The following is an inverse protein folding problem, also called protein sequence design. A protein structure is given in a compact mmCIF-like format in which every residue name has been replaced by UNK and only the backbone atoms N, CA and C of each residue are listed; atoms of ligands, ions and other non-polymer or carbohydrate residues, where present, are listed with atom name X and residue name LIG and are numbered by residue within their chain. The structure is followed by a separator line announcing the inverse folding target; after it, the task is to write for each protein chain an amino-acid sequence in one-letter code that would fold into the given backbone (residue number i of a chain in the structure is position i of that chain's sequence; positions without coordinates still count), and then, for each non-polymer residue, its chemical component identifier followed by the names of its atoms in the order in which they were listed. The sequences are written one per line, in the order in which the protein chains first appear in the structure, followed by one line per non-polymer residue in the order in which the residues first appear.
data_IF_921575941735
#
_entry.id   IF_921575941735
#
_cell.length_a   1.000
_cell.length_b   1.000
_cell.length_c   1.000
_cell.angle_alpha   90.00
_cell.angle_beta   90.00
_cell.angle_gamma   90.00
#
_symmetry.space_group_name_H-M   'P 1'
#
loop_
_entity.id
_entity.type
_entity.pdbx_description
1 polymer ?
#
# COMPACT_ATOMS: atom_id res chain seq x y z
N UNK A 1 -10.82 26.11 -51.61
CA UNK A 1 -11.08 25.04 -51.40
C UNK A 1 -10.35 24.38 -50.25
N UNK A 2 -11.29 24.41 -49.15
CA UNK A 2 -11.66 24.14 -47.80
C UNK A 2 -10.96 22.20 -47.36
N UNK A 3 -9.78 22.57 -46.80
CA UNK A 3 -9.25 21.08 -46.68
C UNK A 3 -9.98 20.71 -45.14
N UNK A 4 -11.12 20.58 -44.96
CA UNK A 4 -11.77 20.14 -43.79
C UNK A 4 -11.20 18.65 -43.44
N UNK A 5 -9.88 18.39 -42.58
CA UNK A 5 -9.97 17.48 -41.82
C UNK A 5 -10.81 16.60 -41.32
N UNK A 6 -11.27 15.45 -41.60
CA UNK A 6 -12.54 14.46 -41.01
C UNK A 6 -12.09 14.63 -39.52
N UNK A 7 -12.01 15.04 -37.98
CA UNK A 7 -12.16 14.87 -37.44
C UNK A 7 -12.75 13.79 -36.73
N UNK A 8 -11.57 12.87 -36.55
CA UNK A 8 -12.33 11.19 -36.40
C UNK A 8 -13.23 11.47 -34.57
N UNK A 9 -14.48 11.12 -34.71
CA UNK A 9 -14.75 11.27 -33.34
C UNK A 9 -14.41 9.77 -32.52
N UNK A 10 -13.72 10.53 -31.27
CA UNK A 10 -13.35 9.49 -30.54
C UNK A 10 -14.67 8.44 -30.04
N UNK A 11 -14.34 7.30 -30.11
CA UNK A 11 -15.44 6.91 -28.85
C UNK A 11 -15.72 7.22 -27.56
N UNK A 12 -16.66 7.74 -27.27
CA UNK A 12 -17.13 8.04 -25.90
C UNK A 12 -17.19 6.73 -24.83
N UNK A 13 -17.81 5.67 -25.61
CA UNK A 13 -17.64 4.33 -24.51
C UNK A 13 -17.21 3.36 -25.60
N UNK A 14 -16.63 2.32 -24.37
CA UNK A 14 -16.17 1.18 -25.00
C UNK A 14 -16.57 -0.69 -24.50
N UNK A 15 -16.22 -1.69 -25.14
CA UNK A 15 -16.53 -2.87 -24.09
C UNK A 15 -15.47 -2.83 -22.90
N UNK A 16 -15.96 -2.92 -21.50
CA UNK A 16 -15.61 -3.26 -20.96
C UNK A 16 -15.21 -4.72 -20.35
N UNK A 17 -14.26 -4.95 -19.57
CA UNK A 17 -13.90 -6.77 -19.23
C UNK A 17 -14.96 -7.65 -19.15
N UNK A 18 -15.90 -7.23 -18.79
CA UNK A 18 -17.45 -8.21 -18.52
C UNK A 18 -18.32 -8.06 -19.60
N UNK A 19 -18.15 -7.10 -20.58
CA UNK A 19 -19.15 -6.94 -21.64
C UNK A 19 -19.66 -6.04 -21.27
N UNK A 20 -20.21 -5.20 -20.20
CA UNK A 20 -20.61 -4.22 -20.63
C UNK A 20 -20.12 -2.41 -20.81
N UNK A 21 -21.11 -1.82 -21.24
CA UNK A 21 -20.33 -0.44 -21.61
C UNK A 21 -19.88 0.00 -20.33
N UNK A 22 -18.45 0.71 -20.99
CA UNK A 22 -17.58 2.07 -19.94
C UNK A 22 -17.15 3.24 -20.59
N UNK A 23 -17.64 4.50 -20.21
CA UNK A 23 -17.00 5.29 -20.42
C UNK A 23 -15.14 5.07 -20.90
N UNK A 24 -14.83 5.80 -22.26
CA UNK A 24 -13.75 6.27 -22.55
C UNK A 24 -13.21 7.60 -21.45
N UNK A 25 -11.68 7.72 -21.68
CA UNK A 25 -11.44 8.59 -21.22
C UNK A 25 -11.68 10.03 -21.86
N UNK A 26 -12.67 9.72 -23.05
CA UNK A 26 -13.22 10.96 -23.85
C UNK A 26 -14.50 10.96 -23.52
N UNK A 27 -15.06 9.89 -23.26
CA UNK A 27 -16.47 9.34 -22.13
C UNK A 27 -16.31 10.46 -21.39
N UNK A 28 -15.82 10.27 -20.26
CA UNK A 28 -15.67 11.21 -19.10
C UNK A 28 -15.37 12.49 -19.48
N UNK A 29 -14.83 13.31 -20.31
CA UNK A 29 -15.24 15.02 -20.73
C UNK A 29 -14.40 15.57 -19.67
N UNK A 30 -13.25 14.81 -18.82
CA UNK A 30 -11.70 15.36 -18.07
C UNK A 30 -10.96 14.52 -17.64
N UNK A 31 -9.59 14.95 -18.87
CA UNK A 31 -8.72 14.22 -18.33
C UNK A 31 -8.28 13.72 -17.03
N UNK A 32 -8.71 14.80 -16.48
CA UNK A 32 -8.19 14.65 -15.19
C UNK A 32 -8.93 13.77 -13.94
N UNK A 33 -10.12 13.46 -14.33
CA UNK A 33 -10.47 12.75 -13.26
C UNK A 33 -10.52 11.09 -14.07
N UNK A 34 -10.08 11.30 -15.79
CA UNK A 34 -9.84 9.84 -16.02
C UNK A 34 -8.42 9.64 -15.67
N UNK A 35 -7.58 10.65 -15.74
CA UNK A 35 -6.07 9.94 -15.16
C UNK A 35 -6.51 9.64 -13.89
N UNK A 36 -7.13 10.80 -12.71
CA UNK A 36 -7.08 10.09 -11.25
C UNK A 36 -7.81 8.74 -11.21
N UNK A 37 -9.34 8.27 -12.06
CA UNK A 37 -8.95 7.10 -11.63
C UNK A 37 -8.51 5.78 -12.32
N UNK A 38 -7.41 6.37 -13.25
CA UNK A 38 -6.47 5.10 -13.92
C UNK A 38 -5.52 4.68 -13.02
N UNK A 39 -4.98 6.26 -11.95
CA UNK A 39 -3.97 6.17 -11.20
C UNK A 39 -4.05 5.05 -9.67
N UNK A 40 -3.94 3.44 -9.94
CA UNK A 40 -4.07 2.44 -9.50
C UNK A 40 -2.91 1.60 -9.13
N UNK A 41 -2.87 0.58 -8.46
CA UNK A 41 -1.77 -0.63 -8.96
C UNK A 41 -2.16 -1.59 -9.53
N UNK A 42 -0.77 -1.27 -10.59
CA UNK A 42 -0.78 -2.18 -12.32
C UNK A 42 -0.91 -1.16 -13.24
N UNK A 43 -0.99 0.11 -13.30
CA UNK A 43 -1.28 1.20 -14.52
C UNK A 43 0.00 1.36 -15.18
N UNK A 44 -0.11 0.99 -16.25
CA UNK A 44 1.38 1.18 -17.48
C UNK A 44 1.34 2.78 -17.98
N UNK A 45 2.83 3.02 -17.86
CA UNK A 45 2.69 4.48 -18.60
C UNK A 45 2.31 4.67 -20.00
N UNK A 46 1.65 3.88 -20.83
CA UNK A 46 1.26 3.82 -22.46
C UNK A 46 -0.56 4.11 -21.99
N UNK A 47 -1.15 4.19 -20.72
CA UNK A 47 -2.60 4.40 -20.03
C UNK A 47 -2.14 6.28 -19.60
N UNK A 48 -1.14 6.24 -19.29
CA UNK A 48 -1.29 7.43 -18.51
C UNK A 48 -0.83 8.54 -19.08
N UNK A 49 0.56 8.56 -19.40
CA UNK A 49 1.56 9.48 -20.53
C UNK A 49 0.45 10.12 -21.34
N UNK A 50 -0.71 9.57 -22.19
CA UNK A 50 -1.45 9.97 -23.07
C UNK A 50 -2.34 11.29 -22.57
N UNK A 51 -3.00 11.04 -21.51
CA UNK A 51 -3.54 11.97 -20.29
C UNK A 51 -3.14 12.94 -19.96
N UNK A 52 -2.19 12.74 -19.56
CA UNK A 52 -1.06 13.76 -18.54
C UNK A 52 -0.41 15.06 -19.79
N UNK A 53 0.10 14.16 -20.99
CA UNK A 53 0.47 15.09 -22.08
C UNK A 53 -0.94 15.97 -22.71
N UNK A 54 -2.14 15.32 -23.02
CA UNK A 54 -3.47 15.84 -23.30
C UNK A 54 -3.78 16.80 -21.96
N UNK A 55 -3.47 17.09 -20.75
CA UNK A 55 -3.69 18.08 -19.80
C UNK A 55 -2.45 19.18 -19.77
N UNK A 56 -1.31 19.12 -19.88
CA UNK A 56 -0.29 19.52 -20.51
C UNK A 56 -0.41 20.89 -21.39
N UNK A 57 -1.12 19.97 -22.75
CA UNK A 57 -1.56 20.67 -23.78
C UNK A 57 -2.35 21.67 -23.99
N UNK A 58 -3.24 21.78 -23.37
CA UNK A 58 -4.29 22.53 -22.74
C UNK A 58 -3.45 24.00 -22.07
N UNK A 59 -2.51 24.32 -22.13
CA UNK A 59 -1.99 25.44 -21.15
C UNK A 59 -2.40 26.17 -20.47
N UNK A 60 -3.07 25.61 -19.22
CA UNK A 60 -4.46 26.03 -18.17
C UNK A 60 -3.68 25.75 -17.11
N UNK A 61 -3.45 27.33 -16.30
CA UNK A 61 -2.31 27.04 -14.82
C UNK A 61 -3.23 26.09 -13.71
N UNK A 62 -4.70 25.78 -14.05
CA UNK A 62 -5.09 25.34 -12.84
C UNK A 62 -5.18 24.10 -13.28
N UNK A 63 -5.33 23.49 -14.24
CA UNK A 63 -5.04 21.52 -14.76
C UNK A 63 -3.88 21.70 -14.26
N UNK A 64 -3.00 22.46 -14.77
CA UNK A 64 -1.51 21.79 -14.15
C UNK A 64 -1.43 21.92 -12.79
N UNK A 65 -1.65 22.69 -12.27
CA UNK A 65 -1.40 22.82 -10.73
C UNK A 65 -2.05 21.51 -10.20
N UNK A 66 -3.23 20.77 -10.62
CA UNK A 66 -4.01 19.83 -10.25
C UNK A 66 -3.66 18.44 -10.38
N UNK A 67 -2.56 18.54 -11.62
CA UNK A 67 -1.71 17.67 -12.12
C UNK A 67 -0.81 16.94 -11.14
N UNK A 68 0.28 18.24 -10.43
CA UNK A 68 1.42 17.77 -9.03
C UNK A 68 0.40 17.67 -8.43
N UNK A 69 -0.51 17.92 -8.05
CA UNK A 69 -1.41 17.88 -6.56
C UNK A 69 -1.54 15.89 -7.19
N UNK A 70 -2.20 15.77 -7.80
CA UNK A 70 -2.17 14.09 -8.45
C UNK A 70 -1.23 13.21 -8.45
N UNK A 71 -0.22 14.07 -8.53
CA UNK A 71 1.27 13.09 -8.85
C UNK A 71 1.10 13.07 -7.23
N UNK A 72 1.48 13.90 -6.56
CA UNK A 72 1.66 13.97 -4.93
C UNK A 72 0.64 12.85 -4.16
N UNK A 73 -0.99 13.21 -4.37
CA UNK A 73 -1.84 12.78 -3.69
C UNK A 73 -1.90 10.93 -4.38
N UNK A 74 -1.70 10.80 -5.72
CA UNK A 74 -1.46 9.25 -5.95
C UNK A 74 -0.52 8.92 -5.08
N UNK A 75 1.04 9.51 -4.93
CA UNK A 75 2.36 8.96 -3.90
C UNK A 75 1.64 8.86 -2.07
N UNK A 76 1.41 9.64 -1.74
CA UNK A 76 1.11 10.21 0.08
C UNK A 76 0.75 8.73 0.36
N UNK A 77 1.09 8.35 1.64
CA UNK A 77 0.98 7.29 1.92
C UNK A 77 0.55 7.48 3.54
N UNK A 78 -0.17 8.71 3.61
CA UNK A 78 -0.51 9.00 4.70
C UNK A 78 -2.40 9.81 4.50
N UNK A 79 -2.66 10.18 3.41
CA UNK A 79 -3.71 10.72 3.26
C UNK A 79 -4.35 10.39 1.78
N UNK A 80 -2.96 9.59 0.90
CA UNK A 80 -3.64 9.23 -0.35
C UNK A 80 -3.54 7.99 -0.60
N UNK A 81 -3.11 7.49 -1.91
CA UNK A 81 -3.45 6.59 -2.59
C UNK A 81 -1.86 5.56 -2.48
N UNK A 82 -1.24 5.95 -2.00
CA UNK A 82 0.44 5.22 -1.72
C UNK A 82 0.74 3.97 -3.00
N UNK A 83 0.28 4.98 -3.78
CA UNK A 83 0.44 3.22 -5.43
C UNK A 83 2.07 4.26 -5.52
N UNK A 84 3.15 3.73 -5.08
CA UNK A 84 4.37 4.18 -5.45
C UNK A 84 4.94 4.28 -7.14
N UNK A 85 4.24 3.00 -7.76
CA UNK A 85 4.91 2.85 -9.28
C UNK A 85 4.02 3.55 -9.78
N UNK A 86 2.77 3.71 -9.62
CA UNK A 86 1.94 4.64 -10.02
C UNK A 86 2.38 5.88 -10.57
N UNK A 87 2.86 6.58 -8.83
CA UNK A 87 3.77 8.13 -9.02
C UNK A 87 5.10 8.38 -9.57
N UNK A 88 5.81 6.77 -9.78
CA UNK A 88 7.28 7.02 -10.66
C UNK A 88 7.02 7.57 -11.78
N UNK A 89 5.77 6.31 -12.44
CA UNK A 89 5.85 6.61 -13.81
C UNK A 89 5.12 7.95 -14.41
N UNK A 90 4.38 8.64 -13.41
CA UNK A 90 3.70 9.87 -13.54
C UNK A 90 4.54 10.64 -13.80
N UNK A 91 5.49 10.72 -12.43
CA UNK A 91 6.61 11.61 -12.19
C UNK A 91 7.42 11.85 -13.17
N UNK A 92 8.12 10.38 -13.61
CA UNK A 92 8.73 10.41 -14.71
C UNK A 92 8.22 11.28 -15.97
N UNK A 93 6.86 11.12 -16.38
CA UNK A 93 6.33 11.70 -17.38
C UNK A 93 6.51 13.75 -17.34
N UNK A 94 5.96 13.85 -16.07
CA UNK A 94 6.24 15.45 -15.50
C UNK A 94 7.86 15.57 -15.96
N UNK A 95 8.63 15.02 -15.63
CA UNK A 95 9.99 15.27 -15.62
C UNK A 95 10.62 15.24 -17.24
N UNK A 96 9.96 14.30 -18.25
CA UNK A 96 10.25 14.31 -19.42
C UNK A 96 9.33 15.28 -20.07
N UNK A 97 8.82 16.33 -19.64
CA UNK A 97 8.02 17.30 -20.97
C UNK A 97 8.87 18.43 -20.56
N UNK A 98 9.13 19.32 -21.68
CA UNK A 98 9.70 20.45 -21.07
C UNK A 98 8.90 21.77 -20.43
N UNK A 99 7.63 21.90 -20.55
CA UNK A 99 6.78 22.29 -19.91
C UNK A 99 6.44 22.46 -17.87
N UNK A 100 6.93 21.13 -17.82
CA UNK A 100 6.57 20.82 -16.32
C UNK A 100 7.77 20.03 -15.42
N UNK A 101 8.66 19.88 -16.10
CA UNK A 101 10.17 19.40 -16.27
C UNK A 101 11.31 20.24 -14.79
N UNK A 102 10.83 21.06 -14.53
CA UNK A 102 11.70 22.35 -14.21
C UNK A 102 10.47 22.77 -12.77
N UNK A 103 9.35 22.74 -12.66
CA UNK A 103 8.11 22.31 -11.50
C UNK A 103 8.55 21.43 -10.82
N UNK A 104 8.73 19.89 -11.68
CA UNK A 104 8.70 19.02 -11.32
C UNK A 104 10.52 18.81 -10.07
N UNK A 105 11.15 19.15 -10.78
CA UNK A 105 12.64 19.42 -9.93
C UNK A 105 12.45 20.32 -8.85
N UNK A 106 11.66 21.28 -9.14
CA UNK A 106 11.25 22.16 -7.60
C UNK A 106 10.68 21.77 -6.43
N UNK A 107 9.87 20.74 -7.02
CA UNK A 107 9.51 19.80 -5.75
C UNK A 107 9.66 18.69 -5.47
N UNK A 108 11.03 18.21 -5.70
CA UNK A 108 11.18 17.20 -5.30
C UNK A 108 12.09 17.27 -3.69
N UNK A 109 11.91 17.79 -2.71
CA UNK A 109 11.48 18.37 -1.47
C UNK A 109 10.66 17.50 -1.01
N UNK A 110 9.46 17.78 -1.64
CA UNK A 110 8.07 17.29 -1.32
C UNK A 110 8.55 15.65 -1.75
N UNK A 111 9.05 14.76 -2.00
CA UNK A 111 8.71 13.38 -2.48
C UNK A 111 9.05 12.77 -1.09
N UNK A 112 10.11 12.97 -0.40
CA UNK A 112 10.18 12.34 1.20
C UNK A 112 9.13 12.35 1.92
N UNK A 113 8.52 13.73 1.94
CA UNK A 113 7.27 14.20 2.79
C UNK A 113 6.06 13.15 2.41
N UNK A 114 5.31 13.15 1.21
CA UNK A 114 4.89 13.00 0.77
C UNK A 114 4.84 10.85 0.51
N UNK A 115 5.79 10.55 0.08
CA UNK A 115 6.85 9.13 0.06
C UNK A 115 7.45 8.83 1.09
N UNK A 116 8.61 8.79 0.29
CA UNK A 116 9.88 8.38 1.48
C UNK A 116 11.24 8.74 0.37
N UNK A 117 12.10 8.70 1.36
CA UNK A 117 13.63 8.89 0.88
C UNK A 117 13.89 8.29 -0.03
N UNK A 118 13.39 6.39 -0.07
CA UNK A 118 13.74 5.45 -1.22
C UNK A 118 13.17 6.14 -2.35
N UNK A 119 12.44 6.98 -2.96
CA UNK A 119 11.96 7.47 -4.15
C UNK A 119 12.65 8.11 -4.83
N UNK A 120 13.16 9.03 -3.57
CA UNK A 120 13.66 10.22 -4.12
C UNK A 120 15.64 9.61 -4.56
N UNK A 121 16.02 8.86 -4.22
CA UNK A 121 17.00 8.16 -4.28
C UNK A 121 17.09 7.36 -5.98
N UNK A 122 15.51 6.36 -6.22
CA UNK A 122 15.80 6.11 -7.37
C UNK A 122 15.80 6.86 -8.25
N UNK A 123 15.29 7.56 -8.30
CA UNK A 123 14.35 9.37 -9.32
C UNK A 123 16.12 9.29 -9.77
N UNK A 124 17.00 9.83 -8.59
CA UNK A 124 18.66 9.88 -8.53
C UNK A 124 19.46 8.81 -9.88
N UNK A 125 18.90 7.79 -10.17
CA UNK A 125 19.32 6.91 -10.58
C UNK A 125 18.85 6.05 -11.84
N UNK A 126 17.63 6.19 -12.36
CA UNK A 126 16.79 6.04 -13.49
C UNK A 126 16.57 7.29 -13.88
N UNK A 127 17.19 6.69 -15.59
CA UNK A 127 17.32 8.03 -16.24
C UNK A 127 15.76 7.92 -17.52
N UNK A 128 14.82 8.67 -16.97
CA UNK A 128 13.82 9.47 -18.13
C UNK A 128 14.25 10.88 -18.50
N UNK A 129 15.01 11.51 -18.38
CA UNK A 129 15.31 12.51 -18.90
C UNK A 129 16.76 12.67 -20.06
N UNK A 130 16.63 13.84 -20.47
CA UNK A 130 18.04 13.93 -21.57
C UNK A 130 19.12 14.73 -20.49
N UNK A 131 20.50 14.29 -21.01
CA UNK A 131 21.38 14.41 -20.02
C UNK A 131 21.36 15.22 -18.87
N UNK A 132 21.57 16.83 -19.48
CA UNK A 132 21.99 17.74 -19.06
C UNK A 132 20.55 17.95 -17.94
N UNK A 133 19.33 17.73 -17.64
CA UNK A 133 18.71 17.79 -17.09
C UNK A 133 18.53 17.03 -16.14
N UNK A 134 19.08 15.94 -16.32
CA UNK A 134 19.39 14.63 -15.61
C UNK A 134 21.03 14.86 -14.59
N UNK A 135 21.90 15.58 -14.74
CA UNK A 135 22.80 16.41 -13.86
C UNK A 135 22.33 17.37 -12.75
N UNK A 136 21.68 18.48 -13.47
CA UNK A 136 20.53 19.36 -12.90
C UNK A 136 20.27 18.24 -11.39
N UNK A 137 19.15 17.86 -12.06
CA UNK A 137 17.98 16.83 -11.12
C UNK A 137 19.15 16.47 -9.60
N UNK A 138 20.26 15.61 -10.44
CA UNK A 138 21.09 14.97 -9.53
C UNK A 138 21.86 15.55 -8.49
N UNK A 139 22.01 16.87 -8.80
CA UNK A 139 22.71 18.04 -7.76
C UNK A 139 21.51 18.97 -7.04
N UNK A 140 20.25 19.22 -7.48
CA UNK A 140 19.32 19.13 -6.36
C UNK A 140 19.01 18.40 -5.38
N UNK A 141 18.78 16.77 -5.88
CA UNK A 141 18.72 15.73 -4.64
C UNK A 141 19.95 15.59 -3.81
N UNK A 142 21.36 16.38 -4.32
CA UNK A 142 22.69 15.93 -3.51
C UNK A 142 22.14 17.21 -2.39
N UNK A 143 21.34 18.37 -2.92
CA UNK A 143 21.64 19.50 -1.94
C UNK A 143 20.49 19.32 -0.94
N UNK A 144 18.85 18.81 -1.57
CA UNK A 144 18.10 18.34 -0.36
C UNK A 144 18.74 17.56 0.60
N UNK A 145 19.50 15.86 0.33
CA UNK A 145 19.72 15.67 0.87
C UNK A 145 20.72 16.25 2.12
N UNK A 146 21.35 17.07 1.65
CA UNK A 146 22.76 17.51 2.58
C UNK A 146 22.14 18.45 3.50
N UNK A 147 21.22 18.81 3.44
CA UNK A 147 20.32 20.03 3.86
C UNK A 147 19.64 19.49 5.16
N UNK A 148 18.92 18.15 4.58
CA UNK A 148 18.89 16.98 5.74
C UNK A 148 19.50 16.68 6.57
N UNK A 149 20.48 15.98 5.97
CA UNK A 149 21.65 15.47 6.41
C UNK A 149 22.26 16.41 7.94
N UNK A 150 22.39 17.87 7.99
CA UNK A 150 22.45 18.80 8.28
C UNK A 150 21.63 18.72 9.56
N UNK A 151 20.10 18.43 9.12
CA UNK A 151 19.18 18.72 10.23
C UNK A 151 19.57 17.46 11.43
N UNK A 152 19.43 16.60 10.85
CA UNK A 152 19.51 15.16 11.51
C UNK A 152 20.65 14.94 12.50
N UNK A 153 21.91 16.05 11.92
CA UNK A 153 22.82 16.04 12.96
C UNK A 153 22.71 16.87 14.12
N UNK A 154 22.04 17.77 13.80
CA UNK A 154 21.79 18.99 14.82
C UNK A 154 21.05 18.38 15.95
N UNK A 155 19.37 17.46 15.04
CA UNK A 155 18.86 17.07 15.80
C UNK A 155 19.33 15.51 16.72
N UNK A 156 20.08 15.02 16.14
CA UNK A 156 20.53 13.90 16.83
C UNK A 156 21.43 14.52 18.06
N UNK A 157 22.26 15.50 17.81
CA UNK A 157 23.19 15.95 19.01
C UNK A 157 22.63 16.61 20.46
N UNK A 158 21.33 17.13 19.78
CA UNK A 158 20.23 17.73 20.56
C UNK A 158 19.34 16.78 21.37
N UNK A 159 19.32 15.23 21.23
CA UNK A 159 18.51 14.14 21.67
C UNK A 159 17.17 13.99 20.78
N UNK A 160 16.88 14.69 19.68
CA UNK A 160 15.35 14.76 19.14
C UNK A 160 15.35 13.77 18.25
N UNK A 161 14.17 13.55 18.05
CA UNK A 161 13.85 12.57 16.60
C UNK A 161 14.75 13.35 15.47
N UNK A 162 15.25 12.28 14.32
CA UNK A 162 15.68 12.56 13.26
C UNK A 162 14.90 11.48 12.06
N UNK A 163 15.23 12.37 10.76
CA UNK A 163 14.48 11.66 9.71
C UNK A 163 14.68 10.34 9.57
N UNK A 164 13.79 9.66 8.57
CA UNK A 164 13.99 8.37 8.41
C UNK A 164 15.27 8.24 7.06
N UNK A 165 15.82 9.46 6.56
CA UNK A 165 16.70 9.71 5.58
C UNK A 165 18.15 8.62 5.77
N UNK A 166 18.99 8.63 7.11
CA UNK A 166 19.85 7.48 6.88
C UNK A 166 19.45 5.56 6.70
N UNK A 167 18.24 5.63 6.86
CA UNK A 167 17.68 4.16 6.88
C UNK A 167 17.64 3.91 5.29
N UNK A 168 16.96 4.77 4.43
CA UNK A 168 17.37 4.82 2.89
C UNK A 168 18.49 5.07 2.31
N UNK A 169 19.72 5.78 2.92
CA UNK A 169 20.64 6.34 2.66
C UNK A 169 21.45 5.16 1.48
N UNK A 170 22.02 5.24 0.26
CA UNK A 170 22.10 4.58 -0.98
C UNK A 170 23.53 3.41 -0.13
N UNK A 171 23.53 2.71 -0.05
CA UNK A 171 24.76 1.70 0.67
C UNK A 171 25.12 1.29 -0.43
N UNK A 172 26.90 1.35 -0.21
CA UNK A 172 27.77 0.91 -1.10
C UNK A 172 27.99 -0.22 -2.17
N UNK A 173 26.99 -1.32 -1.39
CA UNK A 173 27.31 -2.80 -2.41
C UNK A 173 25.73 -2.60 -3.18
N UNK A 174 25.00 -2.01 -2.98
CA UNK A 174 23.84 -1.58 -3.75
C UNK A 174 23.52 -0.94 -4.97
N UNK A 175 24.27 0.44 -4.22
CA UNK A 175 24.66 1.53 -5.25
C UNK A 175 25.99 2.17 -4.70
N UNK A 176 27.09 1.88 -5.84
CA UNK A 176 28.29 2.37 -5.47
C UNK A 176 28.00 3.57 -5.98
N UNK A 177 27.99 4.03 -7.19
CA UNK A 177 27.73 5.35 -7.68
C UNK A 177 27.08 6.60 -6.79
N UNK A 178 25.64 6.27 -6.24
CA UNK A 178 25.26 7.31 -5.55
C UNK A 178 26.06 7.23 -4.50
N UNK A 179 26.27 6.06 -3.65
CA UNK A 179 26.98 6.08 -2.11
C UNK A 179 28.34 7.08 -2.46
N UNK A 180 28.84 6.69 -3.75
CA UNK A 180 30.12 7.28 -3.76
C UNK A 180 30.26 9.03 -3.67
N UNK A 181 29.30 9.48 -4.75
CA UNK A 181 28.79 10.74 -5.02
C UNK A 181 28.28 11.42 -3.59
N UNK A 182 27.14 10.75 -2.69
CA UNK A 182 27.09 11.38 -1.60
C UNK A 182 28.30 11.57 -0.64
N UNK A 183 28.93 10.71 -0.20
CA UNK A 183 30.15 10.83 0.49
C UNK A 183 31.49 11.62 0.27
N UNK A 184 31.33 11.57 -1.21
CA UNK A 184 31.89 12.93 -1.83
C UNK A 184 31.73 14.48 -1.27
N UNK A 185 30.08 14.91 -1.47
CA UNK A 185 29.76 15.71 -1.44
C UNK A 185 29.52 16.07 0.28
N UNK A 186 29.65 14.84 1.21
CA UNK A 186 28.73 14.65 2.42
C UNK A 186 29.77 15.05 3.47
N UNK A 187 31.07 14.35 2.80
CA UNK A 187 32.19 14.35 3.80
C UNK A 187 33.23 15.25 2.49
N UNK A 188 33.44 16.33 2.14
CA UNK A 188 34.57 16.92 1.10
C UNK A 188 36.02 16.78 1.77
N UNK A 189 36.80 16.43 0.42
CA UNK A 189 38.27 17.07 1.62
C UNK A 189 38.35 18.12 1.66
N UNK A 190 39.49 19.14 1.98
CA UNK A 190 40.17 20.54 2.10
C UNK A 190 40.89 20.77 0.98
N UNK A 191 41.19 21.59 0.22
CA UNK A 191 41.81 21.91 -0.78
C UNK A 191 43.37 21.63 -0.37
N UNK A 192 43.73 21.91 0.88
CA UNK A 192 45.05 21.58 1.35
C UNK A 192 45.26 20.31 1.55
N UNK A 193 44.25 19.54 1.67
CA UNK A 193 44.20 17.74 2.09
C UNK A 193 42.89 17.24 1.88
N UNK A 194 43.07 17.05 0.22
CA UNK A 194 41.95 16.07 -0.47
C UNK A 194 41.99 15.26 0.29
N UNK A 195 40.70 14.32 0.74
CA UNK A 195 40.29 13.16 1.12
C UNK A 195 39.79 12.13 -0.16
N UNK A 196 40.74 11.12 0.07
CA UNK A 196 40.91 10.02 -0.72
C UNK A 196 39.35 9.21 -0.73
N UNK A 197 39.26 9.25 -1.68
CA UNK A 197 37.51 7.92 -1.89
C UNK A 197 36.92 6.75 -0.96
N UNK A 198 38.31 6.40 -0.41
CA UNK A 198 38.06 5.16 0.81
C UNK A 198 37.75 6.12 1.80
N UNK A 199 38.58 7.05 2.19
CA UNK A 199 38.15 7.63 3.43
C UNK A 199 36.95 8.51 3.14
N UNK A 200 36.41 9.21 2.26
CA UNK A 200 34.84 9.65 2.49
C UNK A 200 33.92 8.54 2.78
N UNK A 201 34.14 7.23 1.98
CA UNK A 201 33.58 6.16 1.95
C UNK A 201 33.33 5.26 3.60
N UNK A 202 34.33 5.29 4.02
CA UNK A 202 34.72 5.23 5.40
C UNK A 202 33.92 6.01 6.74
N UNK A 203 34.04 7.26 6.37
CA UNK A 203 32.92 8.53 6.81
C UNK A 203 31.77 8.39 6.83
N UNK A 204 31.03 8.27 5.33
CA UNK A 204 29.83 7.80 5.56
C UNK A 204 29.00 6.48 5.69
N UNK A 205 29.99 5.32 5.91
CA UNK A 205 29.39 4.31 6.50
C UNK A 205 28.88 4.36 7.70
N UNK A 206 30.40 4.66 8.19
CA UNK A 206 30.02 5.07 9.73
C UNK A 206 28.87 5.87 10.41
N UNK A 207 28.61 7.42 9.25
CA UNK A 207 27.59 8.05 9.67
C UNK A 207 26.43 7.71 9.59
N UNK A 208 26.30 7.25 8.40
CA UNK A 208 25.25 6.32 8.11
C UNK A 208 24.69 5.20 9.03
N UNK A 209 25.58 4.60 9.43
CA UNK A 209 25.35 3.77 10.41
C UNK A 209 25.05 4.07 11.88
N UNK A 210 25.80 5.25 12.33
CA UNK A 210 25.65 5.90 13.64
C UNK A 210 23.74 6.45 13.61
N UNK A 211 23.41 7.37 13.01
CA UNK A 211 22.23 7.76 12.26
C UNK A 211 21.11 6.52 12.11
N UNK A 212 21.52 6.12 11.57
CA UNK A 212 20.62 4.62 11.24
C UNK A 212 20.01 3.92 12.70
N UNK A 213 20.94 3.51 13.20
CA UNK A 213 21.16 2.86 14.74
C UNK A 213 19.82 4.07 15.48
N UNK A 214 19.97 5.31 15.62
CA UNK A 214 19.48 6.03 16.36
C UNK A 214 17.78 6.16 16.04
N UNK A 215 17.57 5.70 14.64
CA UNK A 215 16.39 6.09 14.09
C UNK A 215 15.41 4.33 14.78
N UNK A 216 16.29 3.67 15.86
CA UNK A 216 15.54 2.07 15.85
C UNK A 216 14.41 1.63 15.53
N UNK A 217 14.62 1.38 13.92
CA UNK A 217 14.33 0.61 13.49
C UNK A 217 14.10 -0.91 13.71
N UNK A 218 13.42 -1.60 13.44
CA UNK A 218 12.90 -3.03 13.94
C UNK A 218 13.87 -3.70 13.62
N UNK A 219 14.41 -3.68 11.89
CA UNK A 219 15.41 -4.49 11.73
C UNK A 219 16.53 -4.34 12.38
N UNK A 220 16.96 -3.35 13.07
CA UNK A 220 18.27 -3.04 13.84
C UNK A 220 18.56 -4.07 15.23
N UNK A 221 17.76 -4.37 15.54
CA UNK A 221 17.11 -4.81 16.51
C UNK A 221 17.33 -6.51 16.78
N UNK A 222 16.13 -6.74 14.91
CA UNK A 222 16.74 -7.86 14.61
C UNK A 222 17.92 -8.39 13.80
N UNK A 223 18.89 -7.77 13.82
CA UNK A 223 20.09 -7.79 13.04
C UNK A 223 20.68 -7.82 14.02
N UNK A 224 20.83 -7.38 15.18
CA UNK A 224 21.71 -7.21 16.45
C UNK A 224 21.72 -8.48 17.35
N UNK A 225 20.59 -9.32 17.26
CA UNK A 225 20.21 -10.33 17.84
C UNK A 225 19.17 -9.65 19.33
N UNK A 226 18.37 -8.70 19.31
CA UNK A 226 17.86 -7.84 20.46
C UNK A 226 16.71 -7.87 20.44
N UNK A 227 15.96 -9.32 20.33
CA UNK A 227 14.96 -9.50 19.82
C UNK A 227 13.82 -9.22 21.01
N UNK A 228 14.07 -8.92 22.37
CA UNK A 228 13.45 -8.93 23.51
C UNK A 228 13.52 -7.34 23.57
N UNK A 229 14.07 -6.42 22.96
CA UNK A 229 13.98 -5.67 22.95
C UNK A 229 12.94 -5.11 21.74
N UNK A 230 12.04 -5.60 21.05
CA UNK A 230 11.06 -5.22 20.05
C UNK A 230 9.92 -5.18 20.84
N UNK A 231 9.19 -3.79 20.76
CA UNK A 231 7.86 -3.82 21.43
C UNK A 231 7.24 -3.77 19.92
N UNK A 232 6.51 -4.43 20.23
CA UNK A 232 4.87 -5.08 19.49
C UNK A 232 4.18 -3.55 18.84
N UNK A 233 4.07 -2.71 19.60
CA UNK A 233 3.34 -1.27 19.45
C UNK A 233 4.62 -0.53 18.76
N UNK A 234 5.29 -0.68 18.08
CA UNK A 234 6.36 0.15 17.86
C UNK A 234 6.74 -0.70 16.41
N UNK A 235 6.31 -1.64 16.31
CA UNK A 235 6.55 -2.48 14.65
C UNK A 235 5.36 -2.11 13.99
N UNK A 236 5.98 -1.50 12.39
CA UNK A 236 5.46 -1.34 11.31
C UNK A 236 4.71 -2.13 10.83
N UNK A 237 3.54 -1.97 10.24
CA UNK A 237 2.38 -3.31 10.09
C UNK A 237 2.80 -3.88 8.86
N UNK A 238 3.99 -3.56 7.84
CA UNK A 238 4.27 -3.98 6.32
C UNK A 238 5.69 -4.81 7.18
N UNK A 239 6.20 -4.50 7.79
CA UNK A 239 7.92 -5.25 8.34
C UNK A 239 6.92 -6.21 9.48
N UNK A 240 6.05 -6.41 10.37
CA UNK A 240 4.99 -7.23 11.27
C UNK A 240 4.47 -8.10 10.35
N UNK A 241 3.88 -7.88 8.78
CA UNK A 241 3.47 -9.13 8.28
C UNK A 241 4.24 -10.25 7.75
N UNK A 242 5.55 -9.14 7.35
CA UNK A 242 6.66 -9.91 6.72
C UNK A 242 7.73 -10.92 7.63
N UNK A 243 7.50 -10.18 8.90
CA UNK A 243 8.41 -10.83 9.85
C UNK A 243 7.35 -11.63 10.81
N UNK A 244 6.45 -11.74 10.77
CA UNK A 244 5.42 -12.39 11.72
C UNK A 244 6.10 -13.60 12.69
N UNK A 245 6.41 -14.95 11.42
CA UNK A 245 6.71 -15.72 12.37
C UNK A 245 8.31 -15.93 12.46
N UNK A 246 9.10 -14.73 12.42
CA UNK A 246 10.69 -14.26 13.30
C UNK A 246 10.29 -14.08 14.59
N UNK A 247 8.66 -12.95 14.59
CA UNK A 247 8.63 -12.74 16.06
C UNK A 247 8.24 -13.30 16.56
N UNK A 248 7.53 -14.48 15.89
CA UNK A 248 6.90 -15.48 17.07
C UNK A 248 8.16 -16.25 17.29
N UNK A 249 9.57 -16.58 17.20
CA UNK A 249 10.28 -17.70 16.44
C UNK A 249 9.93 -18.82 16.30
N UNK A 250 8.59 -18.58 15.10
CA UNK A 250 8.43 -20.27 14.29
C UNK A 250 9.25 -20.46 13.36
N UNK A 251 9.05 -21.70 12.98
CA UNK A 251 9.89 -22.02 11.07
C UNK A 251 9.00 -21.40 10.29
N UNK A 252 9.52 -20.95 9.65
CA UNK A 252 9.39 -19.97 8.27
C UNK A 252 9.64 -20.76 7.62
N UNK A 253 9.32 -20.31 5.78
CA UNK A 253 10.43 -20.90 4.90
C UNK A 253 11.91 -20.88 5.07
N UNK A 254 12.28 -21.56 5.07
CA UNK A 254 13.63 -21.95 5.11
C UNK A 254 14.44 -21.85 4.09
N UNK A 255 15.90 -21.07 3.94
CA UNK A 255 16.55 -20.56 2.80
C UNK A 255 16.91 -21.79 1.95
N UNK A 256 17.10 -21.62 0.70
CA UNK A 256 17.36 -23.07 0.01
C UNK A 256 18.81 -24.00 0.56
N UNK A 257 18.88 -25.23 0.84
CA UNK A 257 19.30 -25.82 1.62
C UNK A 257 19.04 -25.86 3.39
N UNK A 258 18.75 -25.00 3.82
CA UNK A 258 18.37 -25.21 5.58
C UNK A 258 17.29 -26.30 5.90
N UNK A 259 17.07 -27.20 6.52
CA UNK A 259 16.18 -28.30 6.83
C UNK A 259 15.75 -27.37 8.03
N UNK A 260 14.07 -27.52 8.06
CA UNK A 260 13.13 -26.78 9.00
C UNK A 260 13.79 -27.93 10.65
N UNK A 261 13.78 -27.14 11.57
CA UNK A 261 13.99 -28.06 12.65
C UNK A 261 12.82 -29.17 12.82
N UNK A 262 13.39 -30.73 12.69
CA UNK A 262 12.23 -31.86 11.79
C UNK A 262 11.09 -32.01 13.43
N UNK A 263 11.48 -31.65 14.23
CA UNK A 263 10.71 -32.55 15.71
C UNK A 263 10.34 -30.73 16.42
N UNK A 264 10.42 -29.61 16.25
CA UNK A 264 10.18 -28.62 16.87
C UNK A 264 9.22 -27.51 16.18
N UNK A 265 8.29 -26.89 16.94
CA UNK A 265 7.42 -26.23 15.80
C UNK A 265 8.09 -24.74 16.50
N UNK A 266 9.06 -24.31 17.07
CA UNK A 266 9.94 -22.91 16.69
C UNK A 266 10.91 -23.29 16.51
N UNK A 267 12.07 -22.11 16.17
CA UNK A 267 12.88 -21.99 15.48
C UNK A 267 14.69 -21.97 16.62
N UNK A 268 14.13 -21.42 17.28
CA UNK A 268 15.11 -20.96 18.40
C UNK A 268 14.75 -21.12 20.01
N UNK A 269 14.69 -21.91 20.45
CA UNK A 269 13.63 -22.83 22.06
C UNK A 269 14.82 -22.43 22.70
N UNK A 270 15.82 -22.59 22.55
CA UNK A 270 17.07 -22.12 24.21
C UNK A 270 17.26 -20.51 24.10
N UNK A 271 16.79 -19.85 23.14
CA UNK A 271 16.99 -18.93 23.01
C UNK A 271 15.98 -17.77 23.49
N UNK A 272 16.61 -17.14 24.73
CA UNK A 272 16.09 -16.77 25.95
C UNK A 272 15.27 -14.91 25.42
N UNK A 273 16.32 -14.80 24.72
CA UNK A 273 15.93 -13.44 23.86
C UNK A 273 15.11 -13.39 23.08
N UNK A 274 14.98 -14.70 21.93
CA UNK A 274 14.02 -15.15 21.31
C UNK A 274 12.96 -15.38 21.84
N UNK A 275 12.59 -15.72 23.06
CA UNK A 275 11.39 -16.46 23.40
C UNK A 275 11.06 -15.08 24.24
N UNK A 276 11.32 -14.18 24.91
CA UNK A 276 10.81 -13.29 25.08
C UNK A 276 9.94 -12.28 24.42
N UNK A 277 10.99 -12.18 23.31
CA UNK A 277 10.65 -11.65 22.16
C UNK A 277 8.69 -12.10 21.60
N UNK A 278 9.26 -13.76 21.99
CA UNK A 278 8.02 -14.31 21.02
C UNK A 278 6.55 -14.30 22.38
N UNK A 279 7.20 -14.07 23.67
CA UNK A 279 6.06 -13.77 24.64
C UNK A 279 5.62 -12.53 24.51
N UNK A 280 6.39 -11.25 24.40
CA UNK A 280 6.08 -9.99 24.17
C UNK A 280 5.02 -9.45 22.84
N UNK A 281 4.72 -10.54 21.92
CA UNK A 281 3.74 -10.30 20.87
C UNK A 281 2.78 -11.34 20.97
N UNK A 282 2.97 -12.33 21.81
CA UNK A 282 1.26 -13.50 21.30
C UNK A 282 0.97 -12.61 22.76
N UNK A 283 1.36 -12.21 23.63
CA UNK A 283 0.84 -10.99 24.93
C UNK A 283 0.16 -10.01 24.56
N UNK A 284 0.62 -9.06 23.20
CA UNK A 284 0.45 -7.92 22.57
C UNK A 284 -0.95 -8.53 21.61
N UNK A 285 -0.98 -9.72 21.01
CA UNK A 285 -1.53 -9.64 19.95
C UNK A 285 -3.05 -10.23 20.81
N UNK A 286 -2.99 -11.26 22.10
CA UNK A 286 -4.16 -11.46 22.85
C UNK A 286 -4.28 -10.16 23.25
N UNK A 287 -4.18 -9.35 23.69
CA UNK A 287 -4.68 -7.85 24.11
C UNK A 287 -5.72 -7.39 23.33
N UNK A 288 -4.69 -7.32 22.05
CA UNK A 288 -5.45 -6.68 21.25
C UNK A 288 -6.46 -7.24 19.99
N UNK A 289 -6.20 -8.62 20.31
CA UNK A 289 -7.76 -9.22 19.99
C UNK A 289 -8.90 -9.49 20.58
N UNK A 290 -8.63 -9.28 22.16
CA UNK A 290 -9.84 -8.79 23.20
C UNK A 290 -10.40 -7.47 23.32
N UNK A 291 -9.32 -6.65 23.20
CA UNK A 291 -9.66 -5.34 23.15
C UNK A 291 -8.97 -5.07 24.71
N UNK A 292 -8.24 -5.56 25.16
CA UNK A 292 -7.85 -4.92 26.29
C UNK A 292 -7.07 -4.18 26.23
N UNK A 293 -6.96 -3.49 27.46
CA UNK A 293 -6.09 -2.31 27.41
C UNK A 293 -6.12 -1.41 26.10
N UNK A 294 -6.69 -1.81 25.55
CA UNK A 294 -6.70 -0.58 23.89
C UNK A 294 -5.42 -1.02 23.16
N UNK A 295 -4.88 -2.02 23.14
CA UNK A 295 -4.07 -3.04 22.49
C UNK A 295 -4.20 -2.48 20.83
N UNK A 296 -3.41 -2.24 20.22
CA UNK A 296 -3.86 -2.45 18.66
C UNK A 296 -2.48 -2.95 18.06
N UNK A 297 -2.93 -3.79 17.06
CA UNK A 297 -2.08 -4.21 15.76
C UNK A 297 -1.97 -2.81 14.30
N UNK A 298 -0.44 -2.53 14.55
CA UNK A 298 -0.56 -1.96 13.14
C UNK A 298 -0.29 -2.84 12.05
N UNK A 299 -1.14 -1.22 10.96
CA UNK A 299 -1.22 -2.48 10.13
C UNK A 299 -2.55 -2.33 9.02
N UNK A 300 -3.74 -1.61 9.82
CA UNK A 300 -4.89 -1.58 9.30
C UNK A 300 -4.98 -0.25 8.35
N UNK A 301 -3.63 0.77 7.81
CA UNK A 301 -3.90 1.44 7.25
C UNK A 301 -2.68 0.91 6.10
N UNK A 302 -1.64 -0.02 6.29
CA UNK A 302 -0.98 -0.52 5.31
C UNK A 302 -0.87 -1.38 4.28
N UNK A 303 -1.87 -2.84 5.05
CA UNK A 303 -2.18 -4.39 4.65
C UNK A 303 -3.39 -3.54 4.19
N UNK A 304 -3.94 -4.07 2.87
CA UNK A 304 -5.00 -3.94 1.96
C UNK A 304 -6.77 -5.10 3.07
N UNK A 305 -7.31 -4.94 2.76
CA UNK A 305 -8.69 -5.37 3.33
C UNK A 305 -8.90 -7.58 2.65
N UNK A 306 -8.45 -7.19 1.60
CA UNK A 306 -8.44 -8.24 0.53
C UNK A 306 -6.62 -9.07 0.77
N UNK A 307 -5.60 -8.39 1.59
CA UNK A 307 -4.54 -8.93 1.37
C UNK A 307 -4.37 -10.14 2.97
N UNK A 308 -5.74 -9.41 3.88
CA UNK A 308 -5.51 -9.49 5.06
C UNK A 308 -6.73 -10.98 5.56
N UNK A 309 -7.91 -11.04 4.28
CA UNK A 309 -8.75 -11.73 4.05
C UNK A 309 -8.24 -13.75 3.62
N UNK A 310 -7.16 -12.99 2.55
CA UNK A 310 -6.64 -14.14 1.93
C UNK A 310 -5.47 -15.08 3.04
N UNK A 311 -4.88 -14.14 4.12
CA UNK A 311 -3.90 -14.99 4.81
C UNK A 311 -4.93 -15.13 6.09
N UNK A 312 -5.98 -14.65 6.15
CA UNK A 312 -6.83 -15.68 7.13
C UNK A 312 -7.48 -17.13 6.91
N UNK A 313 -8.12 -16.83 6.05
CA UNK A 313 -8.27 -18.04 4.97
C UNK A 313 -7.45 -19.36 5.29
N UNK A 314 -5.90 -18.89 4.98
CA UNK A 314 -4.39 -19.51 5.01
C UNK A 314 -4.42 -19.98 6.64
N UNK A 315 -4.91 -19.27 7.51
CA UNK A 315 -4.85 -20.13 8.68
C UNK A 315 -5.26 -20.93 9.29
N UNK A 316 -5.18 -21.89 9.87
CA UNK A 316 -5.82 -23.51 10.60
C UNK A 316 -5.76 -22.68 12.25
N UNK A 317 -6.49 -23.64 12.81
CA UNK A 317 -7.19 -23.34 14.14
C UNK A 317 -5.99 -23.37 15.53
N UNK A 318 -4.99 -23.91 14.70
CA UNK A 318 -3.52 -24.21 15.65
C UNK A 318 -2.72 -22.53 15.82
N UNK A 319 -3.17 -21.68 14.82
CA UNK A 319 -2.15 -20.71 14.36
C UNK A 319 -2.93 -19.34 15.29
N UNK A 320 -3.32 -19.60 16.27
CA UNK A 320 -4.04 -18.65 17.56
C UNK A 320 -3.10 -17.05 17.79
N UNK A 321 -2.09 -17.25 17.84
CA UNK A 321 -1.14 -15.77 17.49
C UNK A 321 -1.59 -15.12 16.22
N UNK A 322 -1.22 -15.34 15.10
CA UNK A 322 -1.57 -14.93 13.88
C UNK A 322 -3.02 -14.44 13.60
N UNK A 323 -3.76 -15.72 14.29
CA UNK A 323 -5.51 -15.59 14.22
C UNK A 323 -5.81 -14.19 14.79
N UNK A 324 -5.33 -13.92 16.20
CA UNK A 324 -5.29 -12.63 17.42
C UNK A 324 -5.08 -11.82 16.43
N UNK A 325 -3.72 -11.76 15.91
CA UNK A 325 -3.30 -10.45 14.77
C UNK A 325 -4.17 -10.35 14.11
N UNK A 326 -4.49 -11.13 13.31
CA UNK A 326 -5.42 -10.93 11.92
C UNK A 326 -6.76 -10.64 11.96
N UNK A 327 -7.34 -11.14 13.53
CA UNK A 327 -8.79 -10.15 14.10
C UNK A 327 -8.70 -9.27 14.32
N UNK A 328 -7.83 -8.93 15.22
CA UNK A 328 -7.59 -7.38 16.07
C UNK A 328 -7.27 -6.37 14.65
N UNK A 329 -6.75 -6.83 13.73
CA UNK A 329 -6.21 -6.11 12.48
C UNK A 329 -7.82 -5.71 12.14
N UNK A 330 -8.42 -6.83 11.44
CA UNK A 330 -9.94 -6.66 10.67
C UNK A 330 -10.56 -5.77 11.69
N UNK A 331 -11.21 -6.17 13.11
CA UNK A 331 -11.51 -4.88 13.85
C UNK A 331 -11.42 -3.73 13.88
N UNK A 332 -9.94 -3.37 13.31
CA UNK A 332 -9.58 -2.03 13.43
C UNK A 332 -10.13 -1.44 11.98
N UNK A 333 -9.86 -1.92 10.84
CA UNK A 333 -10.57 -1.35 9.74
C UNK A 333 -11.41 -1.31 9.73
N UNK A 334 -12.51 -2.06 10.42
CA UNK A 334 -14.06 -1.83 10.83
C UNK A 334 -14.32 -0.87 11.32
N UNK A 335 -13.63 -0.50 12.28
CA UNK A 335 -14.14 0.92 13.66
C UNK A 335 -12.79 1.68 12.65
N UNK A 336 -12.56 1.80 12.05
CA UNK A 336 -12.11 2.81 10.82
C UNK A 336 -12.78 3.00 9.94
N UNK A 337 -13.35 2.35 9.23
CA UNK A 337 -14.53 2.47 8.13
C UNK A 337 -15.54 3.02 8.39
N UNK A 338 -16.24 2.07 10.05
CA UNK A 338 -17.68 2.92 10.75
C UNK A 338 -16.99 4.83 11.01
N UNK A 339 -16.24 4.95 11.75
CA UNK A 339 -15.72 6.35 12.52
C UNK A 339 -15.43 7.31 10.98
N UNK A 340 -15.51 7.01 9.83
CA UNK A 340 -15.41 7.72 8.29
C UNK A 340 -16.93 7.53 7.62
N UNK A 341 -17.64 6.92 8.61
CA UNK A 341 -19.24 7.42 8.29
C UNK A 341 -19.43 6.14 7.73
N UNK A 342 -19.38 4.96 7.55
CA UNK A 342 -19.94 3.68 7.04
C UNK A 342 -20.41 3.86 5.70
N UNK A 343 -21.11 3.12 5.53
CA UNK A 343 -21.72 2.94 4.08
C UNK A 343 -23.13 3.05 3.72
N UNK A 344 -23.81 3.97 4.98
CA UNK A 344 -25.00 3.96 4.76
C UNK A 344 -25.96 2.32 4.65
N UNK A 345 -26.52 2.74 4.33
CA UNK A 345 -28.07 1.41 3.64
C UNK A 345 -27.28 0.89 2.68
N UNK A 346 -26.94 -0.27 2.95
CA UNK A 346 -25.91 -0.92 1.68
C UNK A 346 -26.12 -2.62 2.09
N UNK A 347 -25.86 -2.74 0.49
CA UNK A 347 -25.80 -4.59 0.63
C UNK A 347 -24.96 -4.58 -0.99
N UNK A 348 -24.21 -5.46 0.24
CA UNK A 348 -22.82 -6.22 -0.90
C UNK A 348 -23.35 -7.02 -2.08
N UNK A 349 -22.97 -7.25 -3.06
CA UNK A 349 -23.24 -8.09 -4.17
C UNK A 349 -22.27 -8.47 -4.56
N UNK A 350 -21.81 -10.20 -4.40
CA UNK A 350 -20.45 -10.56 -4.33
C UNK A 350 -20.52 -11.88 -5.12
N UNK A 351 -19.82 -11.70 -6.13
CA UNK A 351 -19.31 -12.56 -6.98
C UNK A 351 -18.06 -13.48 -6.48
N UNK A 352 -18.00 -14.60 -6.22
CA UNK A 352 -17.21 -15.38 -5.80
C UNK A 352 -17.34 -16.51 -6.68
N UNK A 353 -17.14 -16.39 -8.12
CA UNK A 353 -17.41 -17.27 -9.07
C UNK A 353 -15.45 -17.76 -9.35
N UNK A 354 -15.49 -18.79 -10.76
CA UNK A 354 -14.44 -19.47 -10.38
C UNK A 354 -13.26 -18.40 -11.10
N UNK A 355 -14.31 -17.63 -11.92
CA UNK A 355 -13.87 -16.75 -13.04
C UNK A 355 -12.80 -15.41 -12.01
N UNK A 356 -13.25 -15.20 -10.90
CA UNK A 356 -12.77 -14.37 -10.53
C UNK A 356 -11.35 -14.42 -9.72
N UNK A 357 -11.37 -16.14 -9.65
CA UNK A 357 -9.73 -16.67 -9.52
C UNK A 357 -8.93 -16.76 -10.31
N UNK A 358 -9.25 -16.66 -11.53
CA UNK A 358 -8.68 -16.60 -13.29
C UNK A 358 -8.55 -15.34 -13.54
N UNK A 359 -8.84 -14.23 -13.24
CA UNK A 359 -8.65 -13.07 -13.93
C UNK A 359 -7.34 -12.33 -14.22
N UNK A 360 -6.93 -13.10 -15.34
CA UNK A 360 -5.54 -12.40 -16.11
C UNK A 360 -4.55 -12.22 -15.83
N UNK A 361 -3.61 -11.10 -15.16
CA UNK A 361 -2.44 -10.55 -14.78
C UNK A 361 -2.72 -10.63 -13.40
N UNK A 362 -4.04 -10.25 -12.74
CA UNK A 362 -4.47 -10.40 -11.22
C UNK A 362 -4.41 -11.47 -10.75
N UNK A 363 -4.74 -12.61 -11.48
CA UNK A 363 -5.12 -14.13 -11.25
C UNK A 363 -6.36 -13.63 -9.98
N UNK A 364 -6.33 -14.41 -8.83
CA UNK A 364 -7.42 -14.25 -7.65
C UNK A 364 -7.10 -13.31 -6.90
N UNK A 365 -7.22 -12.22 -7.57
CA UNK A 365 -7.15 -10.86 -6.58
C UNK A 365 -8.58 -10.41 -6.41
N UNK A 366 -9.34 -10.29 -7.64
CA UNK A 366 -10.61 -10.10 -7.56
C UNK A 366 -11.89 -10.78 -6.63
N UNK A 367 -11.37 -12.25 -6.85
CA UNK A 367 -12.30 -12.91 -5.66
C UNK A 367 -11.61 -12.37 -4.02
N UNK A 368 -10.94 -12.33 -3.94
CA UNK A 368 -10.44 -11.78 -2.08
C UNK A 368 -11.25 -10.43 -2.09
N UNK A 369 -10.95 -10.06 -2.82
CA UNK A 369 -11.88 -8.43 -2.85
C UNK A 369 -12.98 -8.56 -2.67
N UNK A 370 -13.64 -9.05 -3.65
CA UNK A 370 -15.04 -9.59 -3.47
C UNK A 370 -15.29 -9.82 -2.10
N UNK A 371 -15.12 -10.92 -1.67
CA UNK A 371 -14.96 -11.48 -0.34
C UNK A 371 -14.81 -10.50 0.90
N UNK A 372 -13.37 -9.90 0.72
CA UNK A 372 -13.01 -8.79 2.23
C UNK A 372 -14.42 -7.70 2.12
N UNK A 373 -14.73 -7.18 0.92
CA UNK A 373 -15.25 -6.18 0.60
C UNK A 373 -16.68 -6.40 1.34
N UNK A 374 -17.03 -7.50 0.34
CA UNK A 374 -18.62 -7.95 1.18
C UNK A 374 -18.62 -8.32 2.82
N UNK A 375 -17.92 -8.87 3.88
CA UNK A 375 -17.51 -8.70 4.81
C UNK A 375 -17.60 -7.52 5.53
N UNK A 376 -16.41 -6.85 4.69
CA UNK A 376 -16.87 -5.40 5.19
C UNK A 376 -18.23 -4.09 5.24
N UNK A 377 -18.60 -4.63 4.36
CA UNK A 377 -19.70 -3.50 4.07
C UNK A 377 -20.82 -4.68 4.96
N UNK A 378 -20.75 -5.49 4.82
CA UNK A 378 -21.99 -6.21 6.03
C UNK A 378 -21.72 -5.67 7.27
N UNK A 379 -20.25 -5.71 7.81
CA UNK A 379 -20.10 -5.12 9.43
C UNK A 379 -20.86 -3.37 9.23
N UNK A 380 -20.61 -2.90 8.44
CA UNK A 380 -20.51 -1.13 8.81
C UNK A 380 -21.30 -0.57 8.03
N UNK A 381 -22.43 -1.24 7.31
CA UNK A 381 -23.96 -0.76 7.07
C UNK A 381 -24.81 -0.57 7.87
N UNK A 382 -25.82 -0.41 7.75
CA UNK A 382 -27.45 0.02 9.10
C UNK A 382 -27.49 -1.23 9.39
N UNK A 383 -28.23 -1.73 10.45
CA UNK A 383 -28.73 -2.13 11.09
C UNK A 383 -29.76 -3.15 10.44
N UNK A 384 -30.30 -2.42 9.48
CA UNK A 384 -31.33 -3.38 8.59
C UNK A 384 -30.87 -4.41 7.22
N UNK A 385 -29.33 -4.06 7.33
CA UNK A 385 -28.95 -4.41 6.08
C UNK A 385 -27.16 -4.96 6.77
N UNK A 386 -27.12 -5.28 8.10
CA UNK A 386 -26.03 -5.68 8.95
C UNK A 386 -25.77 -6.93 9.15
N UNK A 387 -24.47 -7.63 8.72
CA UNK A 387 -24.48 -8.75 8.92
C UNK A 387 -24.63 -9.81 7.34
N UNK A 388 -25.29 -8.90 6.45
CA UNK A 388 -25.90 -9.34 5.35
C UNK A 388 -25.22 -9.28 3.82
N UNK A 389 -24.82 -10.40 3.04
CA UNK A 389 -24.54 -9.76 2.07
C UNK A 389 -25.12 -10.81 0.70
N UNK A 390 -24.82 -10.46 -0.22
CA UNK A 390 -26.08 -11.43 -1.56
C UNK A 390 -24.76 -12.08 -2.48
N UNK A 391 -25.05 -13.25 -3.19
CA UNK A 391 -24.18 -13.88 -3.21
C UNK A 391 -24.25 -13.78 -5.09
N UNK A 392 -23.49 -12.81 -6.24
CA UNK A 392 -23.66 -12.61 -7.65
C UNK A 392 -23.67 -13.48 -8.38
N UNK A 393 -24.67 -14.77 -8.79
CA UNK A 393 -24.01 -15.87 -9.87
C UNK A 393 -25.63 -16.24 -10.15
N UNK A 394 -25.79 -17.58 -10.72
CA UNK A 394 -27.33 -17.09 -11.47
C UNK A 394 -28.41 -18.08 -11.20
N UNK A 395 -28.08 -17.87 -9.69
CA UNK A 395 -29.13 -18.60 -8.26
C UNK A 395 -28.69 -18.07 -6.98
N UNK A 396 -28.72 -16.35 -7.15
CA UNK A 396 -28.26 -15.33 -5.95
C UNK A 396 -29.26 -16.17 -4.32
N UNK A 397 -28.42 -15.93 -3.82
CA UNK A 397 -28.56 -15.94 -2.11
C UNK A 397 -28.50 -14.80 -1.23
N UNK A 398 -29.20 -14.58 -0.12
CA UNK A 398 -29.21 -13.68 0.85
C UNK A 398 -28.47 -14.68 1.84
N UNK A 399 -27.61 -14.09 2.43
CA UNK A 399 -26.66 -14.49 3.41
C UNK A 399 -26.30 -13.62 4.81
N UNK A 400 -27.41 -14.23 5.77
CA UNK A 400 -26.79 -13.35 6.86
C UNK A 400 -26.15 -13.93 8.27
N UNK A 401 -25.24 -13.50 8.10
CA UNK A 401 -24.10 -14.02 9.29
C UNK A 401 -24.71 -14.19 10.70
N UNK A 402 -24.22 -14.91 11.79
CA UNK A 402 -24.41 -14.68 12.90
C UNK A 402 -24.04 -13.22 13.74
N UNK A 403 -24.99 -12.15 14.53
CA UNK A 403 -23.60 -10.96 14.38
C UNK A 403 -22.37 -10.77 15.76
N UNK A 404 -22.64 -12.13 16.21
CA UNK A 404 -21.88 -12.55 17.54
C UNK A 404 -20.39 -12.72 16.55
N UNK A 405 -20.38 -13.75 15.32
CA UNK A 405 -19.15 -14.52 14.85
C UNK A 405 -17.77 -13.19 14.83
N UNK A 406 -16.89 -13.87 14.93
CA UNK A 406 -15.67 -13.03 14.42
C UNK A 406 -15.17 -13.49 13.38
N UNK A 407 -14.37 -12.71 12.77
CA UNK A 407 -14.00 -12.96 11.29
C UNK A 407 -13.63 -14.29 10.44
N UNK A 408 -13.22 -15.18 11.51
CA UNK A 408 -12.84 -16.83 11.26
C UNK A 408 -14.00 -17.44 11.23
N UNK A 409 -15.08 -17.30 11.86
CA UNK A 409 -16.46 -17.74 11.79
C UNK A 409 -17.65 -17.27 10.99
N UNK A 410 -17.15 -16.08 10.46
CA UNK A 410 -17.76 -15.60 9.13
C UNK A 410 -17.40 -15.92 7.76
N UNK A 411 -16.07 -16.35 7.72
CA UNK A 411 -15.27 -16.52 6.83
C UNK A 411 -15.67 -18.97 6.60
N UNK A 412 -15.74 -19.01 7.88
CA UNK A 412 -16.50 -20.38 7.45
C UNK A 412 -17.98 -20.14 6.62
N UNK A 413 -18.46 -19.62 6.99
CA UNK A 413 -20.12 -19.46 6.60
C UNK A 413 -19.71 -18.76 4.85
N UNK A 414 -18.77 -18.10 4.49
CA UNK A 414 -18.68 -17.88 2.88
C UNK A 414 -17.96 -19.31 2.18
N UNK A 415 -17.12 -19.71 2.50
CA UNK A 415 -15.72 -21.13 2.41
C UNK A 415 -17.05 -21.91 1.68
N UNK A 416 -18.46 -22.57 2.49
CA UNK A 416 -19.11 -23.42 1.93
C UNK A 416 -20.52 -22.73 0.86
N UNK A 417 -20.35 -22.02 0.49
CA UNK A 417 -21.19 -21.39 -1.01
C UNK A 417 -20.74 -21.50 -2.10
N UNK A 418 -21.61 -22.99 -2.58
CA UNK A 418 -21.44 -23.00 -4.09
C UNK A 418 -21.67 -22.02 -4.94
N UNK A 419 -21.13 -21.75 -6.04
CA UNK A 419 -21.24 -20.72 -7.36
C UNK A 419 -21.81 -21.35 -8.71
N UNK A 420 -22.21 -20.82 -9.08
CA UNK A 420 -22.81 -21.06 -10.83
C UNK A 420 -21.52 -20.25 -11.58
N UNK A 421 -21.68 -20.63 -13.01
CA UNK A 421 -20.78 -19.88 -13.58
C UNK A 421 -21.10 -18.56 -14.68
N UNK A 422 -22.34 -18.06 -14.54
CA UNK A 422 -23.29 -17.08 -14.93
C UNK A 422 -23.90 -16.14 -13.76
N UNK A 423 -24.38 -15.11 -13.83
CA UNK A 423 -24.81 -14.08 -13.41
C UNK A 423 -26.51 -13.49 -13.74
N UNK A 424 -27.13 -13.31 -12.66
CA UNK A 424 -28.60 -12.96 -12.85
C UNK A 424 -29.14 -11.72 -12.01
N UNK A 425 -28.76 -10.78 -12.86
CA UNK A 425 -28.89 -9.32 -11.94
C UNK A 425 -30.44 -9.16 -11.53
N UNK A 426 -31.55 -9.54 -12.73
CA UNK A 426 -32.53 -9.67 -12.46
C UNK A 426 -33.14 -10.63 -10.82
N UNK A 427 -32.91 -11.86 -11.20
CA UNK A 427 -32.87 -12.13 -9.80
C UNK A 427 -32.38 -11.74 -8.21
N UNK A 428 -31.24 -11.33 -8.67
CA UNK A 428 -30.65 -10.46 -7.43
C UNK A 428 -31.41 -9.48 -6.84
N UNK A 429 -31.94 -8.62 -7.66
CA UNK A 429 -32.65 -7.52 -7.31
C UNK A 429 -34.00 -7.50 -6.95
N UNK A 430 -34.68 -8.94 -7.61
CA UNK A 430 -35.73 -9.46 -7.23
C UNK A 430 -35.77 -10.20 -5.64
N UNK A 431 -34.60 -10.64 -5.19
CA UNK A 431 -34.53 -11.00 -3.72
C UNK A 431 -34.08 -9.84 -2.62
N UNK A 432 -33.61 -8.77 -3.41
CA UNK A 432 -33.77 -7.01 -2.65
C UNK A 432 -34.88 -6.77 -2.47
N UNK A 433 -35.63 -6.80 -3.43
CA UNK A 433 -37.20 -6.40 -3.48
C UNK A 433 -38.24 -6.79 -2.27
N UNK A 434 -37.68 -8.95 -2.53
CA UNK A 434 -38.67 -9.53 -1.58
C UNK A 434 -38.31 -9.18 -0.54
N UNK A 435 -36.95 -9.28 0.09
CA UNK A 435 -36.37 -8.85 1.34
C UNK A 435 -36.72 -7.41 2.06
N UNK A 436 -37.01 -6.12 1.04
CA UNK A 436 -37.66 -5.25 1.43
C UNK A 436 -39.02 -5.21 1.74
N UNK A 437 -39.91 -5.91 1.12
CA UNK A 437 -41.26 -6.30 1.15
C UNK A 437 -41.61 -6.90 2.45
N UNK A 438 -40.55 -8.01 2.60
CA UNK A 438 -40.48 -9.36 4.01
C UNK A 438 -40.43 -7.77 5.60
N UNK A 439 -39.60 -7.07 5.63
CA UNK A 439 -39.41 -6.23 6.49
C UNK A 439 -39.94 -5.12 6.28
N UNK A 440 -41.28 -4.82 5.64
CA UNK A 440 -41.81 -3.83 5.43
C UNK A 440 -40.92 -2.33 5.42
N UNK A 441 -39.95 -2.76 4.42
CA UNK A 441 -39.30 -1.62 4.12
C UNK A 441 -39.86 0.06 3.63
N UNK A 442 -39.64 1.37 4.22
CA UNK A 442 -40.33 2.01 3.59
C UNK A 442 -39.49 2.28 2.16
N UNK A 443 -40.49 3.30 1.24
CA UNK A 443 -39.75 4.19 0.41
C UNK A 443 -38.96 5.38 0.76
N UNK A 444 -37.30 5.43 0.41
CA UNK A 444 -36.42 5.85 0.65
C UNK A 444 -35.51 5.54 1.90
N UNK A 445 -36.06 4.02 2.21
CA UNK A 445 -35.10 3.00 3.33
C UNK A 445 -34.55 1.96 2.45
N UNK A 446 -34.42 1.70 1.36
CA UNK A 446 -33.79 0.54 0.32
C UNK A 446 -32.30 0.83 0.68
N UNK A 447 -31.71 0.54 0.70
CA UNK A 447 -30.17 0.28 -0.02
C UNK A 447 -29.67 0.97 -0.94
#
# INVERSE_FOLDING_TARGET
MSSSDPKMMTATTAIGVKGSDVYTAAGVQDERVALSTLLTRGVTASVIKPLINAIIAKDDSSQLEDLFVLAFQTRDVRGGKGEREAFRLFYDALLANPKTCHIAMDLLDLVPEYGSWRDLFIEAVVPSLPYQSESEMRERIVEIVKAQWLKDQVSALQEKPISLMAKWMPRENRNKYLAGLLAGRLFPGSEASPTQYSSQMRLYRKAVASLNRRIQTTEIAMSGGAWETIEPSKVAGRCLQKHMKAFLNEVGTTKKGEQPPRDHPLRHPEDPDRMACREHFQEHFNKAATGEGGAKVNGSKTVFPHELIKKAVSLDESAVDERNATLALWRQMVADAKAAGGLGRSIAMCDFSGSMMSSGSNGGIPFWVSMALGLLIAEVTTEEFQNTFLTFDSQPTMHTMPPEDDLFERLKHISRLGQGLSTDFQKAMDLVLGQLKAKRCRPGQEP
#
